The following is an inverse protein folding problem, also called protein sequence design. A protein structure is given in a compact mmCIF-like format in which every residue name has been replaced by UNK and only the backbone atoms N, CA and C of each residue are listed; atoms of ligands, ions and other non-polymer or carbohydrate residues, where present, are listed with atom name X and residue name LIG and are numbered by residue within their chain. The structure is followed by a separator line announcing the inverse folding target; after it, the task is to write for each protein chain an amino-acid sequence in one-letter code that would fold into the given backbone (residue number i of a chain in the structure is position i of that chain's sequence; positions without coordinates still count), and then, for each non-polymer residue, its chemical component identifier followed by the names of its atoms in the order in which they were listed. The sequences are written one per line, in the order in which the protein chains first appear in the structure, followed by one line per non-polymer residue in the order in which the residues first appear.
data_IF_842914669246
#
_entry.id   IF_842914669246
#
_cell.length_a   1.000
_cell.length_b   1.000
_cell.length_c   1.000
_cell.angle_alpha   90.00
_cell.angle_beta   90.00
_cell.angle_gamma   90.00
#
_symmetry.space_group_name_H-M   'P 1'
#
loop_
_entity.id
_entity.type
_entity.pdbx_description
1 polymer ?
#
# COMPACT_ATOMS: atom_id res chain seq x y z
N UNK A 1 34.52 -26.19 4.52
CA UNK A 1 34.37 -24.71 4.70
C UNK A 1 33.22 -24.87 4.23
N UNK A 2 31.68 -25.12 5.22
CA UNK A 2 31.05 -24.71 4.56
C UNK A 2 30.89 -23.07 4.84
N UNK A 3 30.23 -22.12 3.84
CA UNK A 3 30.01 -20.93 3.81
C UNK A 3 28.82 -20.84 4.49
N UNK A 4 28.62 -20.41 5.76
CA UNK A 4 27.16 -20.41 6.17
C UNK A 4 26.42 -19.06 5.40
N UNK A 5 25.51 -19.25 5.00
CA UNK A 5 24.43 -18.54 4.61
C UNK A 5 23.69 -18.00 5.11
N UNK A 6 24.21 -16.72 5.91
CA UNK A 6 23.23 -15.97 6.67
C UNK A 6 22.35 -15.62 5.95
N UNK A 7 20.97 -16.10 6.01
CA UNK A 7 19.89 -16.17 5.69
C UNK A 7 19.43 -14.66 6.15
N UNK A 8 19.33 -13.56 5.03
CA UNK A 8 18.72 -12.61 5.77
C UNK A 8 17.91 -12.11 6.24
N UNK A 9 17.63 -12.41 7.61
CA UNK A 9 16.61 -12.70 8.66
C UNK A 9 15.96 -11.13 8.70
N UNK A 10 15.46 -10.56 7.97
CA UNK A 10 15.04 -9.26 8.27
C UNK A 10 13.33 -9.11 8.67
N UNK A 11 13.31 -8.28 9.27
CA UNK A 11 11.73 -7.79 9.18
C UNK A 11 11.24 -6.85 8.71
N UNK A 12 10.00 -6.46 7.76
CA UNK A 12 9.22 -6.18 7.11
C UNK A 12 7.85 -5.86 7.59
N UNK A 13 7.79 -4.33 8.01
CA UNK A 13 6.17 -3.54 8.05
C UNK A 13 5.56 -3.53 6.33
N UNK A 14 4.44 -3.62 6.39
CA UNK A 14 3.77 -3.44 5.03
C UNK A 14 2.70 -1.89 5.62
N UNK A 15 2.50 -1.27 4.70
CA UNK A 15 1.73 -0.10 4.62
C UNK A 15 0.60 0.10 3.07
N UNK A 16 -0.21 -0.52 2.95
CA UNK A 16 -0.89 -0.74 1.73
C UNK A 16 -1.63 -1.45 1.56
N UNK A 17 -1.65 -2.20 0.57
CA UNK A 17 -2.24 -3.29 0.29
C UNK A 17 -1.91 -4.65 -0.09
N UNK A 18 -2.84 -5.27 -0.67
CA UNK A 18 -2.24 -6.52 -1.21
C UNK A 18 -1.14 -6.86 -2.05
N UNK A 19 -0.52 -5.79 -2.74
CA UNK A 19 0.06 -5.84 -3.50
C UNK A 19 1.80 -5.34 -2.75
N UNK A 20 1.91 -4.46 -2.04
CA UNK A 20 2.91 -4.64 -1.11
C UNK A 20 3.04 -6.45 -0.16
N UNK A 21 1.56 -6.38 0.08
CA UNK A 21 1.57 -8.06 1.19
C UNK A 21 2.04 -8.64 0.38
N UNK A 22 1.84 -9.15 -1.28
CA UNK A 22 2.04 -10.11 -2.05
C UNK A 22 3.58 -10.46 -2.08
N UNK A 23 4.23 -8.79 -2.17
CA UNK A 23 6.03 -9.12 -2.32
C UNK A 23 6.52 -9.31 -1.14
N UNK A 24 5.51 -8.75 0.33
CA UNK A 24 6.19 -9.54 1.48
C UNK A 24 6.10 -10.51 1.82
N UNK A 25 5.06 -11.26 1.12
CA UNK A 25 4.83 -12.96 1.19
C UNK A 25 5.80 -13.41 0.30
N UNK A 26 6.48 -13.00 -0.71
CA UNK A 26 7.28 -13.62 -1.36
C UNK A 26 8.69 -13.20 -0.56
N UNK A 27 9.14 -12.18 0.14
CA UNK A 27 10.24 -11.95 1.02
C UNK A 27 9.98 -13.15 2.10
N UNK A 28 8.86 -13.41 2.98
CA UNK A 28 8.79 -14.29 3.97
C UNK A 28 9.45 -16.09 3.30
N UNK A 29 8.84 -16.55 2.20
CA UNK A 29 9.74 -17.51 1.40
C UNK A 29 10.97 -17.74 1.40
N UNK A 30 11.55 -16.26 1.51
CA UNK A 30 12.89 -16.06 1.38
C UNK A 30 13.63 -15.99 2.66
N UNK A 31 12.96 -15.98 3.99
CA UNK A 31 13.38 -15.99 5.38
C UNK A 31 13.15 -14.77 5.87
N UNK A 32 12.38 -13.91 5.99
CA UNK A 32 12.07 -12.30 6.31
C UNK A 32 10.68 -12.67 6.67
N UNK A 33 10.41 -12.08 7.81
CA UNK A 33 9.08 -11.74 8.31
C UNK A 33 7.94 -10.58 8.31
N UNK A 34 6.84 -11.14 8.35
CA UNK A 34 6.05 -9.34 8.40
C UNK A 34 5.57 -9.40 9.48
N UNK A 35 6.12 -8.23 10.13
CA UNK A 35 6.13 -7.33 11.81
C UNK A 35 4.09 -6.69 11.81
N UNK A 36 4.63 -6.19 10.69
CA UNK A 36 2.74 -5.84 10.66
C UNK A 36 2.62 -5.38 9.20
N UNK A 37 1.11 -5.89 8.99
CA UNK A 37 0.35 -5.30 8.08
C UNK A 37 -0.43 -4.26 8.21
N UNK A 38 -0.25 -3.32 7.94
CA UNK A 38 -1.57 -1.72 8.06
C UNK A 38 -1.87 -1.45 6.53
N UNK A 39 -3.08 -1.98 6.42
CA UNK A 39 -4.68 -1.67 5.05
C UNK A 39 -4.87 -0.89 5.47
N UNK A 40 -5.99 -0.45 4.32
CA UNK A 40 -7.42 0.31 3.96
C UNK A 40 -7.06 1.61 4.74
N UNK A 41 -5.62 1.83 4.58
CA UNK A 41 -5.55 3.49 5.27
C UNK A 41 -5.00 4.28 4.38
N UNK A 42 -5.48 5.23 3.96
CA UNK A 42 -5.02 6.75 3.12
C UNK A 42 -4.35 7.26 3.78
N UNK A 43 -3.58 8.01 3.41
CA UNK A 43 -2.99 9.24 4.01
C UNK A 43 -3.69 9.78 4.56
N UNK A 44 -4.63 10.48 3.99
CA UNK A 44 -5.55 11.45 4.04
C UNK A 44 -6.08 10.75 5.47
N UNK A 45 -6.72 9.74 5.66
CA UNK A 45 -7.82 9.75 7.28
C UNK A 45 -6.41 9.24 7.93
N UNK A 46 -5.42 8.88 7.87
CA UNK A 46 -4.00 8.57 8.88
C UNK A 46 -4.15 10.07 9.62
N UNK A 47 -4.66 9.62 10.72
CA UNK A 47 -4.27 11.03 12.13
C UNK A 47 -5.65 11.55 12.24
N UNK A 48 -6.65 11.49 11.29
CA UNK A 48 -7.93 12.16 11.01
C UNK A 48 -9.22 11.11 11.41
N UNK A 49 -9.42 10.48 12.66
CA UNK A 49 -10.43 9.90 12.54
C UNK A 49 -11.97 10.39 12.37
N UNK A 50 -12.31 9.18 11.81
CA UNK A 50 -13.59 9.00 10.88
C UNK A 50 -14.95 9.13 11.95
N UNK A 51 -16.12 9.89 11.50
CA UNK A 51 -17.54 9.83 12.25
C UNK A 51 -18.33 8.84 11.86
N UNK A 52 -18.28 7.65 12.20
CA UNK A 52 -19.34 6.70 11.56
C UNK A 52 -20.47 5.82 12.37
N UNK A 53 -20.72 6.75 13.24
CA UNK A 53 -21.97 6.73 14.52
C UNK A 53 -21.73 5.54 14.80
N UNK A 54 -23.39 4.68 14.30
CA UNK A 54 -23.37 3.22 14.80
C UNK A 54 -23.54 2.27 13.29
N UNK A 55 -22.53 2.31 12.99
CA UNK A 55 -22.23 1.47 11.76
C UNK A 55 -22.20 -0.12 11.73
N UNK A 56 -23.00 -1.16 11.42
CA UNK A 56 -23.08 -2.37 11.44
C UNK A 56 -22.20 -3.11 11.23
N UNK A 57 -20.88 -3.34 11.97
CA UNK A 57 -19.62 -4.27 11.37
C UNK A 57 -19.88 -5.09 11.32
N UNK A 58 -21.12 -5.89 11.65
CA UNK A 58 -21.17 -7.54 11.73
C UNK A 58 -21.67 -7.45 10.36
N UNK A 59 -21.62 -6.96 9.48
CA UNK A 59 -21.32 -6.68 7.86
C UNK A 59 -20.39 -7.06 7.21
N UNK A 60 -19.37 -6.69 7.80
CA UNK A 60 -18.20 -7.35 7.92
C UNK A 60 -17.52 -8.62 7.86
N UNK A 61 -17.82 -9.46 6.92
CA UNK A 61 -17.91 -10.78 7.51
C UNK A 61 -16.20 -11.37 7.94
N UNK A 62 -15.49 -10.45 7.58
CA UNK A 62 -14.12 -11.15 7.42
C UNK A 62 -13.23 -10.06 8.71
N UNK A 63 -13.12 -11.11 9.98
CA UNK A 63 -12.51 -10.53 11.09
C UNK A 63 -11.10 -9.59 10.45
N UNK A 64 -10.18 -9.65 9.46
CA UNK A 64 -9.33 -8.86 8.75
C UNK A 64 -10.02 -7.74 8.53
N UNK A 65 -10.74 -8.14 7.60
CA UNK A 65 -11.38 -6.67 6.48
C UNK A 65 -12.15 -5.76 8.00
N UNK A 66 -13.03 -6.42 9.40
CA UNK A 66 -13.25 -5.64 10.03
C UNK A 66 -11.53 -4.75 10.94
N UNK A 67 -11.62 -5.47 11.20
CA UNK A 67 -9.78 -4.71 11.52
C UNK A 67 -9.27 -3.76 11.03
N UNK A 68 -8.68 -4.06 9.98
CA UNK A 68 -8.64 -2.76 9.01
C UNK A 68 -9.42 -1.66 9.11
N UNK A 69 -10.90 -1.66 8.48
CA UNK A 69 -11.70 -0.72 8.37
C UNK A 69 -11.66 0.14 10.38
N UNK A 70 -12.02 -0.41 11.64
CA UNK A 70 -11.23 0.05 12.45
C UNK A 70 -10.24 0.80 12.68
N UNK A 71 -9.63 0.21 12.34
CA UNK A 71 -8.19 0.84 12.05
C UNK A 71 -8.22 1.96 11.20
N UNK A 72 -9.02 2.33 10.44
CA UNK A 72 -8.92 3.62 9.72
C UNK A 72 -9.59 4.55 9.92
N UNK A 73 -11.09 4.01 10.52
CA UNK A 73 -11.69 4.73 11.73
C UNK A 73 -11.12 5.51 12.13
N UNK A 74 -10.14 4.72 13.13
CA UNK A 74 -9.59 5.89 14.56
C UNK A 74 -8.44 6.57 13.76
N UNK A 75 -7.54 5.88 12.37
CA UNK A 75 -6.81 7.07 11.87
C UNK A 75 -5.18 6.54 12.38
N UNK A 76 -5.07 5.01 12.98
CA UNK A 76 -4.09 5.15 13.98
C UNK A 76 -2.60 4.55 13.20
N UNK A 77 -2.44 5.14 11.78
CA UNK A 77 -1.00 4.69 11.27
C UNK A 77 0.15 5.39 12.21
N UNK A 78 0.62 6.28 12.73
CA UNK A 78 1.12 6.77 13.25
C UNK A 78 1.28 5.79 14.52
N UNK A 79 0.22 5.32 15.07
CA UNK A 79 0.39 4.71 16.55
C UNK A 79 0.92 3.52 16.19
N UNK A 80 0.41 2.40 14.78
CA UNK A 80 0.99 1.36 14.64
C UNK A 80 2.55 1.53 13.88
N UNK A 81 2.77 2.47 12.76
CA UNK A 81 3.99 2.84 12.72
C UNK A 81 5.33 2.37 13.94
N UNK A 82 4.82 3.57 15.10
CA UNK A 82 5.59 3.91 15.99
C UNK A 82 5.62 2.37 16.93
N UNK A 83 4.92 1.73 17.12
CA UNK A 83 4.61 0.62 17.63
C UNK A 83 6.11 -0.80 17.22
N UNK A 84 6.34 -0.55 15.98
CA UNK A 84 6.66 -0.84 15.06
C UNK A 84 8.47 -0.69 14.31
N UNK A 85 8.34 0.54 14.57
CA UNK A 85 9.51 0.86 14.21
C UNK A 85 11.00 0.76 14.36
N UNK A 86 11.10 0.65 15.60
CA UNK A 86 12.65 -0.25 15.98
C UNK A 86 13.22 -1.35 15.70
N UNK A 87 11.96 -1.98 15.34
CA UNK A 87 11.90 -4.10 14.17
C UNK A 87 11.70 -3.88 13.28
N UNK A 88 11.59 -2.59 12.22
CA UNK A 88 11.59 -2.53 10.89
C UNK A 88 12.63 -2.53 10.43
N UNK A 89 13.06 -3.42 9.64
CA UNK A 89 13.98 -3.27 8.88
C UNK A 89 13.77 -2.35 7.69
N UNK A 90 12.45 -2.95 7.02
CA UNK A 90 12.11 -2.35 5.36
C UNK A 90 10.75 -1.94 6.00
N UNK A 91 10.08 -0.83 5.84
CA UNK A 91 8.49 -0.53 5.60
C UNK A 91 8.15 -0.41 3.75
N UNK A 92 7.89 -1.27 3.33
CA UNK A 92 6.92 -1.71 1.93
C UNK A 92 5.70 -0.75 2.03
N UNK A 93 6.08 0.23 1.00
CA UNK A 93 4.89 0.96 0.73
C UNK A 93 4.06 1.01 -0.42
N UNK A 94 2.62 0.81 -0.82
CA UNK A 94 2.03 0.94 -2.12
C UNK A 94 1.08 1.57 -1.78
N UNK A 95 0.57 2.55 -3.14
CA UNK A 95 -0.70 3.51 -3.38
C UNK A 95 -2.29 3.08 -3.55
N UNK A 96 -2.12 1.12 -3.69
CA UNK A 96 -3.12 0.56 -4.61
C UNK A 96 -4.62 0.88 -3.54
N UNK A 97 -4.61 1.22 -2.55
CA UNK A 97 -5.51 1.69 -1.19
C UNK A 97 -5.99 2.42 -1.23
N UNK A 98 -4.85 3.79 -1.99
CA UNK A 98 -5.99 4.87 -2.32
C UNK A 98 -6.95 4.85 -3.50
N UNK A 99 -6.64 3.51 -4.57
CA UNK A 99 -8.07 3.96 -5.49
C UNK A 99 -9.45 4.28 -5.72
N UNK A 100 -9.96 3.58 -4.28
CA UNK A 100 -11.31 3.93 -3.96
C UNK A 100 -11.58 5.18 -3.53
N UNK A 101 -10.62 6.16 -3.77
CA UNK A 101 -10.95 7.41 -2.80
C UNK A 101 -10.87 7.67 -1.39
N UNK A 102 -11.27 8.86 -0.46
CA UNK A 102 -12.14 8.40 0.47
C UNK A 102 -13.28 9.32 1.02
N UNK A 103 -13.84 8.70 1.62
CA UNK A 103 -15.31 9.40 2.68
C UNK A 103 -14.68 10.62 3.43
N UNK A 104 -15.21 12.13 3.70
CA UNK A 104 -15.61 12.79 4.87
C UNK A 104 -16.88 12.51 5.55
N UNK A 105 -16.72 11.96 6.47
CA UNK A 105 -17.24 11.74 7.57
C UNK A 105 -18.35 12.71 8.50
N UNK A 106 -17.21 13.91 8.51
CA UNK A 106 -17.56 14.84 9.08
C UNK A 106 -16.45 16.24 9.11
N UNK A 107 -16.39 17.57 8.63
CA UNK A 107 -15.33 18.29 8.75
C UNK A 107 -13.87 18.67 9.49
N UNK A 108 -12.91 17.64 8.24
CA UNK A 108 -11.39 17.20 9.04
C UNK A 108 -11.78 15.85 9.19
N UNK A 109 -12.82 14.92 9.16
CA UNK A 109 -12.71 13.37 9.60
C UNK A 109 -12.98 12.60 8.35
N UNK A 110 -11.78 11.39 8.07
CA UNK A 110 -12.03 11.16 6.80
C UNK A 110 -11.87 9.56 6.85
N UNK A 111 -12.54 8.78 6.28
CA UNK A 111 -12.33 7.64 5.96
C UNK A 111 -12.02 6.90 4.63
N UNK A 112 -11.15 5.72 4.55
CA UNK A 112 -10.72 5.41 3.65
C UNK A 112 -11.41 4.30 2.88
N UNK A 113 -12.20 4.26 1.56
CA UNK A 113 -12.93 3.40 0.82
C UNK A 113 -12.35 2.11 0.77
N UNK A 114 -12.55 1.49 1.54
CA UNK A 114 -12.57 -0.08 0.75
C UNK A 114 -13.33 -1.47 0.10
N UNK A 115 -13.16 -2.38 -0.77
CA UNK A 115 -13.67 -2.58 -1.32
C UNK A 115 -14.41 -3.83 -0.59
N UNK A 116 -13.78 -4.25 0.97
CA UNK A 116 -15.03 -5.09 1.56
C UNK A 116 -16.71 -4.52 2.08
N UNK A 117 -15.89 -3.19 2.36
CA UNK A 117 -17.25 -2.62 3.07
C UNK A 117 -17.96 -1.99 1.79
N UNK A 118 -17.60 -1.49 0.55
CA UNK A 118 -18.61 -1.11 -0.20
C UNK A 118 -19.18 -2.36 -1.22
N UNK A 119 -18.83 -3.78 -0.94
CA UNK A 119 -19.44 -4.74 -0.82
C UNK A 119 -20.78 -5.15 0.00
N UNK A 120 -20.00 -5.07 1.18
CA UNK A 120 -20.94 -5.07 2.63
C UNK A 120 -22.26 -4.03 2.20
N UNK A 121 -22.00 -3.33 1.43
CA UNK A 121 -23.14 -2.16 1.48
C UNK A 121 -23.03 -1.38 2.62
N UNK A 122 -22.03 -1.31 3.40
CA UNK A 122 -21.47 -0.40 5.28
C UNK A 122 -21.51 1.15 5.00
N UNK A 123 -20.97 2.07 3.50
CA UNK A 123 -21.58 3.09 3.70
C UNK A 123 -23.10 3.07 3.02
N UNK A 124 -24.28 2.62 3.19
CA UNK A 124 -25.36 2.67 2.57
C UNK A 124 -25.98 3.39 3.94
N UNK A 125 -25.95 4.80 4.10
CA UNK A 125 -26.59 5.56 5.09
C UNK A 125 -25.90 6.02 5.69
N UNK A 126 -24.63 6.11 5.51
CA UNK A 126 -23.44 6.77 6.36
C UNK A 126 -23.53 8.33 5.31
N UNK A 127 -23.41 9.09 6.38
CA UNK A 127 -23.58 10.43 5.80
C UNK A 127 -22.45 10.97 5.65
N UNK A 128 -21.60 10.96 4.69
CA UNK A 128 -20.70 11.63 4.12
C UNK A 128 -20.16 11.98 3.14
N UNK A 129 -19.30 12.68 2.94
CA UNK A 129 -18.79 13.10 1.18
C UNK A 129 -17.85 12.44 0.70
N UNK A 130 -18.14 12.05 -0.73
CA UNK A 130 -17.20 11.63 -1.33
C UNK A 130 -15.86 12.32 -1.94
N UNK A 131 -14.48 11.75 -1.77
CA UNK A 131 -14.18 12.58 -2.40
C UNK A 131 -12.84 11.71 -3.40
N UNK A 132 -13.50 11.90 -4.85
CA UNK A 132 -12.81 10.88 -5.81
C UNK A 132 -11.22 11.40 -5.91
N UNK A 133 -10.86 9.88 -5.95
CA UNK A 133 -9.31 10.10 -6.05
C UNK A 133 -8.96 11.10 -7.55
N UNK A 134 -7.58 11.57 -7.59
CA UNK A 134 -7.09 12.65 -8.65
C UNK A 134 -7.88 13.37 -8.92
N UNK A 135 -8.66 14.06 -8.20
CA UNK A 135 -9.36 15.23 -8.07
C UNK A 135 -8.60 16.08 -7.44
N UNK A 136 -8.44 17.51 -7.74
CA UNK A 136 -7.98 18.24 -7.44
C UNK A 136 -8.22 19.00 -5.85
N UNK A 137 -9.19 18.23 -5.30
CA UNK A 137 -9.58 18.67 -3.57
C UNK A 137 -8.83 17.41 -3.40
N UNK A 138 -9.06 16.30 -3.85
CA UNK A 138 -8.37 14.83 -3.05
C UNK A 138 -6.49 15.00 -2.67
N UNK A 139 -6.17 16.02 -4.08
CA UNK A 139 -5.26 16.22 -4.20
C UNK A 139 -4.15 17.04 -3.39
N UNK A 140 -5.12 18.03 -2.79
CA UNK A 140 -4.97 19.02 -1.98
C UNK A 140 -5.02 18.79 0.07
N UNK A 141 -5.76 17.41 -0.61
CA UNK A 141 -5.66 17.29 1.16
C UNK A 141 -4.91 16.09 1.26
N UNK A 142 -4.25 15.58 0.12
CA UNK A 142 -3.38 14.05 0.33
C UNK A 142 -1.59 15.04 0.04
N UNK A 143 -1.50 15.89 -0.80
CA UNK A 143 0.02 16.43 -0.36
C UNK A 143 0.17 16.89 0.91
N UNK A 144 0.07 17.44 1.57
CA UNK A 144 -0.24 18.14 3.03
C UNK A 144 -0.20 16.48 4.20
N UNK A 145 -0.80 15.44 3.22
CA UNK A 145 -0.78 14.57 4.30
C UNK A 145 0.76 13.25 4.36
N UNK A 146 0.94 13.45 2.57
CA UNK A 146 2.36 13.10 2.20
C UNK A 146 3.90 13.29 2.96
N UNK A 147 3.68 14.87 2.95
CA UNK A 147 4.49 15.82 4.26
C UNK A 147 4.31 15.33 5.35
N UNK A 148 3.71 15.26 6.04
CA UNK A 148 3.46 14.59 7.39
C UNK A 148 3.71 13.45 7.49
N UNK A 149 3.60 11.83 6.75
CA UNK A 149 3.76 10.65 6.46
C UNK A 149 5.65 10.97 6.57
N UNK A 150 6.14 11.85 5.91
CA UNK A 150 7.06 11.54 5.73
C UNK A 150 7.86 12.56 7.00
N UNK A 151 7.21 13.36 7.45
CA UNK A 151 8.14 13.89 8.55
C UNK A 151 7.97 12.55 9.76
N UNK A 152 6.88 11.90 9.95
CA UNK A 152 6.54 10.69 10.87
C UNK A 152 8.06 9.98 10.39
N UNK A 153 7.75 9.52 8.78
CA UNK A 153 9.00 8.46 8.83
C UNK A 153 10.25 9.10 9.09
N UNK A 154 10.97 10.30 9.13
CA UNK A 154 11.91 11.08 9.95
C UNK A 154 11.95 10.87 10.99
N UNK A 155 11.33 11.30 11.94
CA UNK A 155 11.13 11.00 13.28
C UNK A 155 11.45 9.88 14.09
N UNK A 156 10.77 8.45 13.06
CA UNK A 156 11.40 7.28 13.29
C UNK A 156 12.29 6.72 13.03
N UNK A 157 13.42 7.11 12.44
CA UNK A 157 14.08 6.41 11.65
C UNK A 157 13.73 5.46 10.35
N UNK A 158 12.92 5.43 9.68
CA UNK A 158 11.88 4.67 8.61
C UNK A 158 12.54 5.15 7.42
N UNK A 159 12.54 7.07 6.90
CA UNK A 159 12.73 7.03 5.74
C UNK A 159 13.65 6.39 4.51
N UNK A 160 14.86 5.87 5.42
CA UNK A 160 15.52 5.30 4.02
C UNK A 160 15.58 3.89 4.07
N UNK A 161 14.65 3.74 5.02
CA UNK A 161 14.08 1.89 5.23
C UNK A 161 13.03 1.83 4.50
N UNK A 162 12.41 3.13 3.98
CA UNK A 162 10.74 3.07 3.56
C UNK A 162 11.41 2.54 1.56
N UNK A 163 10.39 1.47 1.22
CA UNK A 163 10.45 1.51 -0.56
C UNK A 163 8.64 2.24 -1.15
N UNK A 164 8.87 2.67 -1.50
CA UNK A 164 7.37 2.94 -2.27
C UNK A 164 7.54 1.76 -3.37
N UNK A 165 6.44 1.02 -3.08
CA UNK A 165 6.57 -0.32 -4.46
C UNK A 165 5.46 0.45 -5.53
N UNK A 166 6.13 0.67 -6.40
CA UNK A 166 5.05 1.19 -7.93
C UNK A 166 4.97 0.61 -8.68
N UNK A 167 3.86 -0.27 -8.90
CA UNK A 167 2.92 -0.77 -9.62
C UNK A 167 1.84 -0.77 -10.46
N UNK A 168 2.10 0.13 -11.81
CA UNK A 168 0.78 0.24 -12.60
C UNK A 168 0.09 -0.99 -12.41
N UNK A 169 -1.05 -0.85 -12.77
CA UNK A 169 -2.22 -1.81 -12.97
C UNK A 169 -2.01 -2.24 -14.23
N UNK A 170 -1.90 -3.98 -14.46
CA UNK A 170 -1.99 -4.48 -15.49
C UNK A 170 -2.93 -4.17 -16.19
N UNK A 171 -2.75 -4.22 -17.44
CA UNK A 171 -3.92 -4.03 -18.95
C UNK A 171 -3.92 -5.34 -19.32
N UNK A 172 -3.05 -6.43 -19.01
CA UNK A 172 -3.60 -7.75 -19.73
C UNK A 172 -3.21 -8.56 -18.61
N UNK A 173 -3.79 -9.83 -18.91
CA UNK A 173 -3.84 -11.15 -17.99
C UNK A 173 -2.89 -12.06 -18.08
N UNK A 174 -2.33 -13.13 -17.80
CA UNK A 174 -1.43 -14.21 -17.82
C UNK A 174 -2.25 -14.81 -19.20
N UNK A 175 -3.35 -14.98 -19.31
CA UNK A 175 -3.85 -15.43 -20.77
C UNK A 175 -3.85 -14.33 -21.89
N UNK A 176 -3.29 -13.29 -21.97
CA UNK A 176 -3.11 -12.14 -23.12
C UNK A 176 -4.63 -11.50 -23.09
N UNK A 177 -5.99 -11.69 -22.24
CA UNK A 177 -7.05 -10.87 -22.40
C UNK A 177 -7.08 -9.91 -21.70
N UNK A 178 -7.27 -9.41 -21.97
CA UNK A 178 -7.79 -7.43 -21.48
C UNK A 178 -8.49 -7.71 -19.39
N UNK A 179 -7.59 -6.96 -19.10
CA UNK A 179 -7.59 -6.76 -17.62
C UNK A 179 -9.16 -6.28 -17.08
N UNK A 180 -10.25 -6.65 -16.41
CA UNK A 180 -11.45 -6.15 -16.19
C UNK A 180 -11.39 -4.79 -15.59
N UNK A 181 -11.76 -4.02 -15.77
CA UNK A 181 -12.69 -2.66 -14.64
C UNK A 181 -12.57 -3.28 -13.13
N UNK A 182 -12.00 -2.31 -12.07
CA UNK A 182 -12.17 -2.76 -11.02
C UNK A 182 -12.64 -1.39 -10.06
N UNK A 183 -14.22 -1.70 -9.81
CA UNK A 183 -15.53 -0.79 -9.65
C UNK A 183 -15.62 0.78 -10.68
N UNK A 184 -15.84 0.33 -12.00
CA UNK A 184 -15.77 0.50 -12.87
C UNK A 184 -14.32 1.37 -13.68
N UNK A 185 -13.90 1.38 -13.25
CA UNK A 185 -12.55 2.16 -13.50
C UNK A 185 -11.03 1.18 -13.92
N UNK A 186 -10.79 1.38 -15.52
CA UNK A 186 -10.11 0.90 -16.63
C UNK A 186 -8.49 0.96 -16.14
N UNK A 187 -8.06 -0.03 -16.00
CA UNK A 187 -6.15 -0.31 -15.95
C UNK A 187 -5.25 1.50 -16.54
N UNK A 188 -6.13 1.72 -17.69
CA UNK A 188 -5.09 2.93 -18.09
C UNK A 188 -5.96 4.08 -17.41
N UNK A 189 -7.12 4.63 -17.32
CA UNK A 189 -7.63 5.66 -16.39
C UNK A 189 -6.97 5.26 -15.06
N UNK A 190 -6.73 4.73 -14.00
CA UNK A 190 -6.32 4.03 -13.04
C UNK A 190 -4.50 4.32 -12.99
N UNK A 191 -3.94 3.65 -14.21
CA UNK A 191 -2.47 4.29 -14.00
C UNK A 191 -2.06 5.77 -14.27
N UNK A 192 -2.97 6.32 -14.97
CA UNK A 192 -3.15 8.01 -15.36
C UNK A 192 -2.99 8.93 -14.09
N UNK A 193 -4.39 8.70 -13.19
CA UNK A 193 -4.68 9.06 -12.20
C UNK A 193 -3.40 8.87 -10.91
N UNK A 194 -2.90 7.96 -10.98
CA UNK A 194 -1.69 7.32 -9.82
C UNK A 194 -0.55 7.84 -10.63
N UNK A 195 -0.09 8.51 -11.35
CA UNK A 195 1.16 9.18 -11.88
C UNK A 195 1.35 10.40 -11.22
N UNK A 196 -0.02 11.26 -10.77
CA UNK A 196 0.73 12.36 -10.30
C UNK A 196 0.66 12.00 -8.04
N UNK A 197 0.21 11.36 -8.21
CA UNK A 197 0.47 10.62 -6.94
C UNK A 197 2.21 9.93 -6.18
N UNK A 198 2.63 9.55 -7.48
CA UNK A 198 4.00 8.88 -7.07
C UNK A 198 4.83 10.09 -7.41
N UNK A 199 4.35 11.15 -8.73
CA UNK A 199 5.26 12.02 -8.83
C UNK A 199 5.31 13.11 -8.03
N UNK A 200 4.32 13.30 -6.58
CA UNK A 200 4.22 13.86 -5.78
C UNK A 200 4.85 13.05 -4.65
N UNK A 201 5.20 11.99 -4.28
CA UNK A 201 6.17 11.15 -3.75
C UNK A 201 7.45 11.39 -4.11
N UNK A 202 7.95 11.79 -5.13
CA UNK A 202 9.15 11.94 -5.68
C UNK A 202 9.77 13.25 -5.75
N UNK A 203 8.75 14.23 -5.89
CA UNK A 203 9.48 15.82 -5.61
C UNK A 203 9.09 15.94 -4.02
N UNK A 204 8.24 15.58 -3.27
CA UNK A 204 8.02 15.65 -2.21
C UNK A 204 9.24 15.34 -1.07
N UNK A 205 9.38 14.16 -0.96
CA UNK A 205 10.01 12.91 -0.47
C UNK A 205 11.68 13.14 -1.04
N UNK A 206 12.02 12.17 -0.18
CA UNK A 206 13.58 11.12 -0.06
C UNK A 206 13.50 9.53 -0.32
N UNK A 207 11.91 9.32 -0.34
CA UNK A 207 11.54 8.22 -0.10
C UNK A 207 12.19 7.39 -1.61
N UNK A 208 12.48 5.96 -1.68
CA UNK A 208 13.09 5.54 -3.08
C UNK A 208 11.56 4.61 -2.92
N UNK A 209 11.47 4.83 -4.25
CA UNK A 209 10.33 4.15 -6.03
C UNK A 209 10.96 3.20 -6.31
N UNK A 210 10.68 2.47 -6.17
CA UNK A 210 10.99 1.22 -6.85
C UNK A 210 9.93 0.84 -7.80
N UNK A 211 10.23 1.61 -9.21
CA UNK A 211 9.08 0.67 -10.53
C UNK A 211 9.56 -0.74 -10.88
N UNK A 212 9.02 -1.29 -11.26
CA UNK A 212 8.61 -2.62 -11.88
C UNK A 212 8.08 -2.54 -13.29
N UNK A 213 9.35 -2.94 -14.02
CA UNK A 213 9.36 -3.35 -15.57
C UNK A 213 8.17 -3.47 -16.36
N UNK A 214 7.77 -2.65 -16.94
CA UNK A 214 6.37 -3.43 -17.80
C UNK A 214 5.91 -4.89 -18.16
N UNK A 215 7.07 -5.16 -18.71
CA UNK A 215 7.06 -6.26 -19.42
C UNK A 215 6.44 -7.58 -18.00
N UNK A 216 6.89 -7.47 -16.74
CA UNK A 216 6.55 -8.10 -15.70
C UNK A 216 5.00 -7.26 -14.99
N UNK A 217 4.46 -6.28 -15.91
CA UNK A 217 2.84 -6.06 -15.42
C UNK A 217 1.90 -6.91 -15.71
N UNK A 218 2.08 -8.02 -15.37
CA UNK A 218 0.81 -8.71 -15.71
C UNK A 218 -0.35 -9.35 -14.88
N UNK A 219 -1.58 -9.13 -15.13
CA UNK A 219 -2.34 -9.91 -13.79
C UNK A 219 -2.56 -11.20 -14.19
N UNK A 220 -2.72 -11.90 -12.98
CA UNK A 220 -3.12 -13.31 -12.75
C UNK A 220 -4.31 -14.02 -13.06
N UNK A 221 -4.53 -14.21 -13.88
CA UNK A 221 -6.22 -14.91 -13.94
C UNK A 221 -6.55 -15.64 -12.95
N UNK A 222 -5.79 -16.36 -12.59
CA UNK A 222 -6.00 -17.08 -11.45
C UNK A 222 -5.65 -16.83 -10.16
N UNK A 223 -5.40 -16.20 -9.85
CA UNK A 223 -4.47 -14.96 -8.09
C UNK A 223 -5.73 -15.36 -6.86
N UNK A 224 -4.86 -15.70 -6.29
CA UNK A 224 -5.36 -16.38 -4.64
C UNK A 224 -6.92 -14.72 -4.25
N UNK A 225 -6.45 -13.88 -4.73
CA UNK A 225 -7.36 -12.79 -4.19
C UNK A 225 -8.65 -12.51 -5.14
N UNK A 226 -8.74 -13.20 -6.51
CA UNK A 226 -9.37 -13.20 -7.63
C UNK A 226 -8.88 -12.34 -8.59
N UNK A 227 -10.03 -12.42 -9.87
CA UNK A 227 -8.73 -11.39 -10.61
C UNK A 227 -9.57 -10.13 -10.85
N UNK A 228 -8.08 -9.23 -10.46
CA UNK A 228 -7.84 -8.00 -10.75
C UNK A 228 -7.37 -7.04 -11.34
N UNK A 229 -6.64 -6.17 -11.94
CA UNK A 229 -5.40 -5.37 -12.82
C UNK A 229 -4.27 -5.26 -12.10
N UNK A 230 -4.37 -5.17 -10.08
CA UNK A 230 -3.26 -5.40 -9.33
C UNK A 230 -3.03 -6.68 -8.86
N UNK A 231 -3.38 -7.47 -9.06
CA UNK A 231 -3.74 -8.90 -8.71
C UNK A 231 -2.60 -9.58 -10.01
N UNK A 232 -1.39 -9.28 -9.42
CA UNK A 232 -0.28 -9.90 -10.75
C UNK A 232 0.06 -11.23 -10.57
N UNK A 233 0.78 -11.56 -11.48
CA UNK A 233 1.62 -13.08 -12.00
C UNK A 233 2.76 -12.91 -10.88
N UNK A 234 3.40 -14.33 -10.36
CA UNK A 234 4.25 -14.67 -9.26
C UNK A 234 6.08 -14.20 -9.75
N UNK A 235 5.92 -14.06 -11.23
CA UNK A 235 7.66 -13.43 -11.57
C UNK A 235 7.30 -12.26 -11.29
N UNK A 236 6.48 -11.30 -10.70
CA UNK A 236 6.48 -10.01 -10.50
C UNK A 236 6.67 -9.58 -9.41
N UNK A 237 6.11 -10.35 -8.03
CA UNK A 237 7.00 -10.54 -6.76
C UNK A 237 7.89 -11.21 -6.64
N UNK A 238 8.35 -11.73 -7.61
CA UNK A 238 10.41 -12.74 -7.52
C UNK A 238 11.12 -11.90 -8.01
N UNK A 239 10.89 -10.63 -9.10
CA UNK A 239 11.26 -9.47 -9.65
C UNK A 239 11.86 -8.58 -8.01
N UNK A 240 10.84 -8.36 -7.67
CA UNK A 240 10.63 -7.56 -6.57
C UNK A 240 11.36 -7.19 -5.39
N UNK A 241 10.85 -9.49 -5.09
CA UNK A 241 11.69 -9.80 -4.02
C UNK A 241 13.50 -9.47 -4.32
N UNK A 242 14.09 -10.05 -5.28
CA UNK A 242 15.18 -9.94 -5.57
C UNK A 242 15.68 -8.42 -5.02
N UNK A 243 14.88 -7.17 -5.89
CA UNK A 243 15.33 -6.02 -6.07
C UNK A 243 15.43 -5.12 -4.15
N UNK A 244 14.43 -5.68 -3.20
CA UNK A 244 14.47 -5.68 -2.11
C UNK A 244 15.30 -6.06 -1.25
N UNK A 245 16.11 -7.25 -1.71
CA UNK A 245 17.27 -7.72 -1.08
C UNK A 245 18.21 -6.97 -1.74
N UNK A 246 18.77 -7.08 -2.90
CA UNK A 246 19.76 -6.14 -3.29
C UNK A 246 19.52 -4.39 -2.79
N UNK A 247 18.77 -3.66 -2.37
CA UNK A 247 18.15 -2.79 -1.56
C UNK A 247 18.96 -2.71 -0.13
N UNK A 248 18.91 -3.88 0.30
CA UNK A 248 19.37 -4.37 2.03
C UNK A 248 20.68 -4.96 1.88
N UNK A 249 21.23 -5.68 0.89
CA UNK A 249 22.78 -5.58 0.88
C UNK A 249 23.54 -4.60 1.34
N UNK A 250 24.33 -4.95 2.27
CA UNK A 250 25.64 -4.28 2.88
C UNK A 250 26.16 -3.16 1.86
N UNK A 251 25.97 -2.11 1.65
CA UNK A 251 27.19 -1.06 0.10
C UNK A 251 28.43 -1.83 0.56
N UNK A 252 29.11 -2.37 -0.45
CA UNK A 252 30.52 -2.82 -0.05
C UNK A 252 31.22 -1.40 0.00
N UNK A 253 32.04 -1.13 1.26
CA UNK A 253 32.86 -0.06 0.70
C UNK A 253 33.73 -0.47 0.00
N UNK A 254 33.51 0.86 -1.35
CA UNK A 254 34.85 0.43 -2.37
C UNK A 254 36.24 0.67 -1.46
N UNK A 255 36.90 -0.40 -2.31
CA UNK A 255 38.14 -0.21 -1.74
C UNK A 255 39.42 1.33 -1.78
N UNK A 256 39.30 1.63 -0.68
CA UNK A 256 40.16 3.02 -0.72
C UNK A 256 41.22 2.81 -1.09
N UNK A 257 41.21 3.58 -2.57
CA UNK A 257 42.85 3.29 -3.75
C UNK A 257 43.74 4.45 -2.89
#
# INVERSE_FOLDING_TARGET
MRIEDSAMTGRITVYGSCVARDAASEMENRGWSVERYIARQSLISAGRPADVGDLDLSLLASPFARRCFMSDVVGNLEAQLTAVAARTDLLLWDLTDERLGVLETSPGAFLTRSTEAMTAGLYEGLTARFLELGTAEHLHLWRPALLRFHTLLKRLDLTRRTILLNVPWATRTTSGELTVPSWGQTAMEANWVMTRYVDLVRQETDIRILHVPDELVVADDAHRWGAAPFHYAGTLYSWVADELEVAQAPRALAPAL
#
